data_IF_209597809258
#
_entry.id   IF_209597809258
#
_cell.length_a   1.000
_cell.length_b   1.000
_cell.length_c   1.000
_cell.angle_alpha   90.00
_cell.angle_beta   90.00
_cell.angle_gamma   90.00
#
_symmetry.space_group_name_H-M   'P 1'
#
loop_
_entity.id
_entity.type
_entity.pdbx_description
1 polymer ?
#
# COMPACT_ATOMS: atom_id res chain seq x y z
N UNK A 1 -12.82 -22.54 -21.08
CA UNK A 1 -12.65 -21.35 -20.30
C UNK A 1 -11.31 -20.13 -20.45
N UNK A 2 -10.93 -20.60 -18.84
CA UNK A 2 -9.44 -19.78 -18.50
C UNK A 2 -8.69 -19.82 -19.56
N UNK A 3 -8.33 -21.09 -20.15
CA UNK A 3 -7.00 -20.73 -20.97
C UNK A 3 -7.93 -19.75 -22.29
N UNK A 4 -8.59 -19.45 -22.37
CA UNK A 4 -9.37 -18.56 -23.51
C UNK A 4 -9.30 -17.38 -23.28
N UNK A 5 -9.20 -17.52 -21.78
CA UNK A 5 -8.99 -15.95 -21.31
C UNK A 5 -7.81 -15.46 -20.91
N UNK A 6 -7.03 -16.38 -20.71
CA UNK A 6 -5.49 -16.07 -20.61
C UNK A 6 -4.88 -15.74 -21.95
N UNK A 7 -5.15 -16.29 -22.95
CA UNK A 7 -5.03 -16.17 -24.40
C UNK A 7 -5.14 -14.64 -24.71
N UNK A 8 -6.59 -14.53 -24.64
CA UNK A 8 -7.58 -13.31 -24.46
C UNK A 8 -6.83 -11.89 -24.28
N UNK A 9 -6.21 -12.20 -22.30
CA UNK A 9 -5.68 -11.07 -21.93
C UNK A 9 -4.36 -10.65 -22.50
N UNK A 10 -3.68 -11.25 -23.62
CA UNK A 10 -1.73 -11.28 -24.21
C UNK A 10 -2.72 -11.12 -25.23
N UNK A 11 -3.86 -11.17 -26.08
CA UNK A 11 -4.25 -11.07 -27.22
C UNK A 11 -4.80 -9.50 -26.93
N UNK A 12 -5.52 -9.11 -25.89
CA UNK A 12 -6.15 -7.69 -25.51
C UNK A 12 -4.56 -6.63 -25.14
N UNK A 13 -3.77 -7.35 -24.47
CA UNK A 13 -2.95 -6.42 -24.96
C UNK A 13 -2.02 -5.93 -25.79
N UNK A 14 -2.24 -7.26 -26.91
CA UNK A 14 -2.09 -6.66 -28.42
C UNK A 14 -3.08 -5.50 -29.07
N UNK A 15 -4.25 -6.19 -28.84
CA UNK A 15 -5.98 -5.36 -29.23
C UNK A 15 -5.68 -4.05 -28.26
N UNK A 16 -4.89 -3.82 -27.31
CA UNK A 16 -5.29 -2.23 -26.89
C UNK A 16 -3.98 -1.48 -27.66
N UNK A 17 -3.18 -1.70 -28.76
CA UNK A 17 -2.63 -1.18 -29.82
C UNK A 17 -4.21 -0.82 -31.04
N UNK A 18 -5.17 -1.82 -30.41
CA UNK A 18 -6.43 -1.94 -31.78
C UNK A 18 -7.16 -0.57 -31.56
N UNK A 19 -7.23 0.85 -32.20
CA UNK A 19 -8.69 1.58 -32.34
C UNK A 19 -9.51 1.47 -31.29
N UNK A 20 -9.20 1.96 -30.59
CA UNK A 20 -9.83 3.30 -29.70
C UNK A 20 -10.14 4.32 -30.57
N UNK A 21 -11.33 4.37 -31.06
CA UNK A 21 -11.97 6.22 -31.88
C UNK A 21 -11.47 6.95 -31.02
N UNK A 22 -11.37 8.22 -31.23
CA UNK A 22 -11.10 9.57 -30.33
C UNK A 22 -12.31 9.94 -30.13
N UNK A 23 -12.99 10.11 -28.74
CA UNK A 23 -13.71 10.47 -28.10
C UNK A 23 -13.69 11.80 -27.78
N UNK A 24 -14.30 12.55 -27.62
CA UNK A 24 -14.77 14.22 -27.65
C UNK A 24 -14.35 14.01 -26.13
N UNK A 25 -13.93 14.82 -24.92
CA UNK A 25 -13.86 14.96 -23.56
C UNK A 25 -14.93 15.55 -23.25
N UNK A 26 -15.62 15.79 -23.92
CA UNK A 26 -17.20 15.99 -23.39
C UNK A 26 -18.42 15.05 -23.30
N UNK A 27 -18.11 14.28 -24.30
CA UNK A 27 -18.76 12.78 -24.46
C UNK A 27 -18.43 11.81 -23.84
N UNK A 28 -17.47 12.23 -22.84
CA UNK A 28 -16.97 11.21 -21.78
C UNK A 28 -17.77 11.27 -20.62
N UNK A 29 -18.87 10.21 -20.20
CA UNK A 29 -19.36 10.30 -18.89
C UNK A 29 -18.80 10.52 -17.73
N UNK A 30 -18.03 11.20 -16.94
CA UNK A 30 -17.40 10.67 -15.87
C UNK A 30 -18.65 10.44 -14.54
N UNK A 31 -18.64 9.14 -14.90
CA UNK A 31 -18.99 8.55 -13.08
C UNK A 31 -18.10 8.91 -11.74
N UNK A 32 -19.09 9.26 -11.09
CA UNK A 32 -18.51 9.65 -10.06
C UNK A 32 -17.53 8.52 -9.83
N UNK A 33 -15.79 8.89 -9.06
CA UNK A 33 -15.34 8.10 -9.15
C UNK A 33 -15.06 6.89 -7.60
N UNK A 34 -16.25 5.96 -8.23
CA UNK A 34 -16.34 5.31 -6.75
C UNK A 34 -15.26 4.45 -5.82
N UNK A 35 -14.69 4.98 -5.04
CA UNK A 35 -13.93 4.51 -3.81
C UNK A 35 -14.31 4.01 -2.67
N UNK A 36 -13.58 2.75 -2.50
CA UNK A 36 -13.68 1.75 -1.51
C UNK A 36 -12.97 1.50 -0.49
N UNK A 37 -13.57 2.08 0.50
CA UNK A 37 -12.93 2.21 1.90
C UNK A 37 -11.79 0.87 2.23
N UNK A 38 -11.14 1.30 2.39
CA UNK A 38 -10.21 -0.15 3.57
C UNK A 38 -10.45 -0.27 4.75
N UNK A 39 -11.53 0.26 5.60
CA UNK A 39 -11.89 0.33 6.93
C UNK A 39 -10.48 0.90 7.47
N UNK A 40 -9.74 1.61 7.24
CA UNK A 40 -8.23 2.15 7.87
C UNK A 40 -8.18 3.19 7.45
N UNK A 41 -8.88 4.44 8.44
CA UNK A 41 -9.09 6.09 8.26
C UNK A 41 -7.65 6.84 7.60
N UNK A 42 -6.65 6.61 8.14
CA UNK A 42 -5.15 6.88 8.12
C UNK A 42 -4.88 6.46 6.95
N UNK A 43 -5.21 5.07 6.43
CA UNK A 43 -4.65 4.41 5.08
C UNK A 43 -5.65 5.28 3.96
N UNK A 44 -7.03 5.32 4.42
CA UNK A 44 -7.99 6.02 2.93
C UNK A 44 -7.48 7.30 2.99
N UNK A 45 -6.94 8.38 4.23
CA UNK A 45 -7.27 9.43 4.25
C UNK A 45 -5.23 9.67 2.99
N UNK A 46 -4.49 8.48 2.96
CA UNK A 46 -3.30 8.60 1.77
C UNK A 46 -3.27 8.65 0.59
N UNK A 47 -4.79 7.45 0.58
CA UNK A 47 -5.45 7.66 -0.25
C UNK A 47 -5.99 8.21 -1.26
N UNK A 48 -6.25 9.44 -0.53
CA UNK A 48 -7.62 10.40 -0.44
C UNK A 48 -9.25 10.02 -0.50
N UNK A 49 -9.33 9.46 0.15
CA UNK A 49 -10.32 9.42 0.87
C UNK A 49 -11.29 7.38 -0.04
N UNK A 50 -9.78 6.82 -0.05
CA UNK A 50 -9.41 5.06 -0.10
C UNK A 50 -9.62 4.62 -1.77
N UNK A 51 -9.44 3.59 -1.64
CA UNK A 51 -9.27 3.06 -3.52
C UNK A 51 -10.06 3.02 -4.48
N UNK A 52 -9.39 3.75 -5.36
CA UNK A 52 -10.22 3.97 -6.56
C UNK A 52 -10.60 2.52 -7.35
N UNK A 53 -12.00 3.00 -7.88
CA UNK A 53 -12.25 1.19 -8.86
C UNK A 53 -11.50 1.12 -9.70
N UNK A 54 -10.70 -0.17 -10.28
CA UNK A 54 -9.91 -0.04 -11.33
C UNK A 54 -8.67 0.56 -11.32
N UNK A 55 -8.18 0.76 -10.31
CA UNK A 55 -6.63 1.20 -9.87
C UNK A 55 -5.78 0.39 -8.92
N UNK A 56 -4.58 0.24 -9.54
CA UNK A 56 -3.26 -0.30 -8.76
C UNK A 56 -2.48 0.88 -7.91
N UNK A 57 -2.35 0.40 -6.50
CA UNK A 57 -1.98 1.09 -5.81
C UNK A 57 -0.98 -0.14 -4.69
N UNK A 58 0.89 0.57 -4.86
CA UNK A 58 1.85 -0.20 -4.60
C UNK A 58 1.99 0.58 -3.01
N UNK A 59 2.31 -0.44 -2.26
CA UNK A 59 3.16 0.00 -0.92
C UNK A 59 4.47 -0.56 -0.76
N UNK A 60 5.37 0.45 -1.04
CA UNK A 60 7.01 0.23 -0.08
C UNK A 60 7.45 0.76 1.12
N UNK A 61 8.40 -0.09 1.47
CA UNK A 61 9.40 0.12 2.57
C UNK A 61 10.17 -1.09 2.96
N UNK A 62 10.92 -0.61 4.30
CA UNK A 62 11.75 -1.54 4.55
C UNK A 62 11.06 -2.93 5.20
N UNK A 63 11.98 -4.31 5.15
CA UNK A 63 11.26 -5.76 5.50
C UNK A 63 10.95 -5.28 6.94
N UNK A 64 9.66 -5.90 7.51
CA UNK A 64 9.68 -6.08 9.00
C UNK A 64 8.66 -4.81 8.78
N UNK A 65 8.41 -3.64 8.65
CA UNK A 65 7.86 -2.26 8.90
C UNK A 65 6.74 -2.91 9.44
N UNK A 66 6.04 -3.25 9.13
CA UNK A 66 4.61 -3.36 9.39
C UNK A 66 3.59 -3.56 7.72
N UNK A 67 4.05 -3.37 6.24
CA UNK A 67 3.47 -3.92 5.37
C UNK A 67 2.41 -4.78 5.41
N UNK A 68 2.66 -6.46 4.98
CA UNK A 68 1.47 -7.76 5.44
C UNK A 68 0.88 -7.05 6.50
N UNK A 69 0.95 -6.71 7.39
CA UNK A 69 -0.08 -6.22 8.64
C UNK A 69 -1.00 -5.65 7.79
N UNK A 70 -0.29 -4.10 7.76
CA UNK A 70 -1.56 -3.36 7.54
C UNK A 70 -2.20 -3.75 5.97
N UNK A 71 -1.93 -4.58 5.32
CA UNK A 71 -2.69 -4.98 4.34
C UNK A 71 -3.24 -6.18 4.33
N UNK A 72 -3.09 -6.90 5.48
CA UNK A 72 -4.45 -7.84 6.09
C UNK A 72 -5.12 -7.12 6.73
N UNK A 73 -4.76 -5.96 7.44
CA UNK A 73 -5.96 -5.46 7.89
C UNK A 73 -7.05 -4.25 6.97
N UNK A 74 -6.63 -3.65 5.85
CA UNK A 74 -7.36 -3.22 5.00
C UNK A 74 -7.79 -4.29 4.05
N UNK A 75 -7.56 -5.87 3.99
CA UNK A 75 -8.44 -6.91 3.72
C UNK A 75 -9.57 -7.53 4.53
N UNK A 76 -9.30 -7.08 5.46
CA UNK A 76 -10.25 -7.53 6.88
C UNK A 76 -11.07 -6.13 7.30
N UNK A 77 -11.26 -5.18 6.77
CA UNK A 77 -11.86 -3.78 6.94
C UNK A 77 -12.40 -3.94 5.61
N UNK A 78 -12.60 -4.25 4.55
CA UNK A 78 -13.21 -4.33 3.65
C UNK A 78 -14.12 -5.84 3.44
N UNK A 79 -13.53 -6.78 3.63
CA UNK A 79 -13.93 -7.90 4.54
C UNK A 79 -15.60 -7.33 5.38
N UNK A 80 -15.14 -6.85 6.81
CA UNK A 80 -16.10 -6.39 7.58
C UNK A 80 -17.11 -5.48 6.63
N UNK A 81 -17.34 -4.93 5.79
CA UNK A 81 -18.40 -4.06 5.25
C UNK A 81 -18.72 -5.18 3.85
N UNK A 82 -18.72 -6.32 3.62
CA UNK A 82 -19.11 -7.26 3.21
C UNK A 82 -18.60 -8.04 1.73
N UNK A 83 -17.35 -6.91 1.76
CA UNK A 83 -16.67 -6.84 0.41
C UNK A 83 -15.95 -8.64 0.27
N UNK A 84 -16.06 -9.27 -1.08
CA UNK A 84 -15.14 -10.00 -1.14
C UNK A 84 -13.85 -9.85 -1.53
N UNK A 85 -12.87 -10.22 -0.72
CA UNK A 85 -11.06 -9.94 -1.14
C UNK A 85 -10.49 -11.12 -0.80
N UNK A 86 -9.76 -11.12 -1.99
CA UNK A 86 -8.78 -12.00 -2.36
C UNK A 86 -7.17 -11.72 -2.17
N UNK A 87 -6.79 -12.25 -0.95
CA UNK A 87 -5.38 -11.77 -0.66
C UNK A 87 -4.25 -12.91 -1.15
N UNK A 88 -3.85 -12.79 -2.02
CA UNK A 88 -2.53 -13.83 -2.87
C UNK A 88 -1.79 -13.24 -1.86
N UNK A 89 -1.03 -14.56 -1.14
CA UNK A 89 0.49 -14.55 -0.99
C UNK A 89 1.07 -15.41 -1.63
N UNK A 90 2.45 -14.61 -1.47
CA UNK A 90 3.79 -15.38 -2.24
C UNK A 90 5.12 -15.63 -0.95
N UNK A 91 5.12 -15.71 0.05
CA UNK A 91 5.61 -15.74 0.85
C UNK A 91 4.95 -16.38 2.37
N UNK A 92 3.74 -15.90 2.64
CA UNK A 92 3.06 -16.95 3.53
C UNK A 92 2.33 -18.27 3.12
N UNK A 93 2.17 -19.25 4.32
CA UNK A 93 1.66 -20.09 3.66
C UNK A 93 -0.19 -19.56 3.59
N UNK A 94 -1.06 -20.03 3.68
CA UNK A 94 -2.34 -20.15 4.04
C UNK A 94 -2.68 -20.23 5.11
N UNK A 95 -2.18 -21.12 6.39
CA UNK A 95 -2.19 -21.15 7.65
C UNK A 95 -1.36 -19.88 8.24
N UNK A 96 -0.88 -19.60 8.05
CA UNK A 96 0.50 -18.11 8.44
C UNK A 96 -0.65 -17.23 8.23
N UNK A 97 -1.14 -17.01 7.05
CA UNK A 97 -2.31 -15.74 6.89
C UNK A 97 -3.92 -15.91 8.15
N UNK A 98 -3.94 -16.91 7.69
CA UNK A 98 -5.29 -17.36 8.77
C UNK A 98 -4.96 -17.03 10.12
N UNK A 99 -3.79 -17.45 10.65
CA UNK A 99 -3.29 -17.66 12.58
C UNK A 99 -2.86 -15.68 12.60
N UNK A 100 -2.36 -14.70 11.36
CA UNK A 100 -2.32 -13.49 11.39
C UNK A 100 -3.96 -13.11 11.42
N UNK A 101 -4.58 -13.20 10.41
CA UNK A 101 -6.03 -12.90 10.43
C UNK A 101 -7.16 -12.73 12.00
N UNK A 102 -6.84 -14.17 12.15
CA UNK A 102 -7.30 -14.46 13.69
C UNK A 102 -6.91 -13.58 14.85
N UNK A 103 -5.44 -13.41 14.96
CA UNK A 103 -4.85 -12.23 15.78
C UNK A 103 -4.98 -11.07 15.71
N UNK A 104 -5.39 -10.32 14.47
CA UNK A 104 -5.95 -9.32 14.34
C UNK A 104 -7.18 -8.88 14.80
N UNK A 105 -8.16 -9.96 14.75
CA UNK A 105 -9.54 -9.81 15.01
C UNK A 105 -9.51 -10.05 16.96
N UNK A 106 -8.21 -10.64 17.70
CA UNK A 106 -8.28 -10.67 18.31
C UNK A 106 -9.11 -9.50 19.38
N UNK A 107 -10.28 -10.00 20.16
CA UNK A 107 -11.43 -9.02 21.01
C UNK A 107 -12.78 -8.58 20.02
N UNK A 108 -12.97 -8.25 18.72
CA UNK A 108 -13.84 -8.49 17.88
C UNK A 108 -14.68 -9.77 17.93
N UNK A 109 -16.31 -9.45 17.71
CA UNK A 109 -17.16 -10.03 17.87
C UNK A 109 -17.65 -10.67 16.65
N UNK A 110 -17.37 -9.77 15.28
CA UNK A 110 -17.41 -10.00 13.94
C UNK A 110 -16.33 -11.32 13.05
N UNK A 111 -15.75 -11.60 14.24
CA UNK A 111 -14.78 -12.99 13.31
C UNK A 111 -15.32 -13.48 12.49
N UNK A 112 -16.40 -14.54 12.13
CA UNK A 112 -16.75 -15.39 11.35
C UNK A 112 -17.02 -14.57 10.62
N UNK A 113 -18.47 -13.52 10.25
CA UNK A 113 -18.57 -12.98 9.09
C UNK A 113 -17.56 -12.05 8.15
N UNK A 114 -16.28 -11.59 8.38
CA UNK A 114 -15.45 -11.41 8.17
C UNK A 114 -15.03 -12.19 7.20
N UNK A 115 -14.29 -13.45 7.86
CA UNK A 115 -12.93 -14.12 7.54
C UNK A 115 -14.22 -15.46 6.27
N UNK A 116 -15.52 -14.97 6.39
CA UNK A 116 -16.78 -16.08 5.23
C UNK A 116 -16.47 -15.15 4.05
N UNK A 117 -15.83 -13.89 3.78
CA UNK A 117 -15.72 -12.95 2.46
C UNK A 117 -14.50 -12.37 1.78
N UNK A 118 -13.51 -13.23 3.03
CA UNK A 118 -11.32 -13.42 2.77
C UNK A 118 -11.19 -14.48 2.29
N UNK A 119 -10.79 -14.37 1.51
CA UNK A 119 -10.66 -15.14 0.85
C UNK A 119 -8.40 -15.64 0.60
N UNK A 120 -8.20 -16.30 0.72
CA UNK A 120 -6.50 -16.51 0.67
C UNK A 120 -5.66 -17.45 -0.30
N UNK A 121 -4.96 -17.04 -1.15
CA UNK A 121 -4.27 -18.28 -2.18
C UNK A 121 -2.63 -17.80 -1.88
N UNK A 122 -2.21 -19.01 -1.72
CA UNK A 122 -0.92 -19.38 -0.95
C UNK A 122 -0.40 -19.75 -2.79
N UNK A 123 0.44 -18.85 -3.37
CA UNK A 123 1.24 -18.70 -5.03
C UNK A 123 1.48 -17.78 -5.24
N UNK A 124 2.26 -18.27 -6.73
CA UNK A 124 3.46 -17.10 -7.39
C UNK A 124 3.20 -16.93 -8.21
N UNK A 125 2.36 -17.20 -9.15
CA UNK A 125 1.71 -18.04 -10.82
C UNK A 125 0.69 -16.99 -10.82
N UNK A 126 0.88 -16.00 -11.40
CA UNK A 126 -0.18 -14.69 -11.99
C UNK A 126 -0.97 -15.45 -12.70
N UNK A 127 -0.82 -16.49 -13.26
CA UNK A 127 -1.96 -17.20 -14.29
C UNK A 127 -3.05 -18.11 -13.15
N UNK A 128 -2.20 -18.22 -12.18
CA UNK A 128 -3.40 -19.00 -10.86
C UNK A 128 -3.97 -17.98 -10.19
N UNK A 129 -3.72 -16.75 -10.15
CA UNK A 129 -3.88 -15.85 -9.38
C UNK A 129 -5.04 -15.07 -10.02
N UNK A 130 -4.89 -14.53 -11.61
CA UNK A 130 -6.09 -14.53 -12.63
C UNK A 130 -7.01 -15.54 -12.79
N UNK A 131 -6.92 -16.66 -12.55
CA UNK A 131 -8.07 -17.45 -12.59
C UNK A 131 -8.71 -17.45 -10.92
N UNK A 132 -7.87 -17.54 -10.46
CA UNK A 132 -8.94 -17.39 -9.03
C UNK A 132 -9.84 -15.77 -8.72
N UNK A 133 -9.09 -14.83 -9.69
CA UNK A 133 -9.98 -13.88 -9.59
C UNK A 133 -11.16 -13.44 -10.49
N UNK A 134 -11.24 -14.68 -11.43
CA UNK A 134 -12.13 -14.75 -12.09
C UNK A 134 -13.64 -15.44 -11.61
N UNK A 135 -13.01 -16.31 -11.09
CA UNK A 135 -13.96 -17.33 -10.41
C UNK A 135 -14.38 -17.12 -9.04
N UNK A 136 -13.68 -16.07 -8.18
CA UNK A 136 -14.45 -15.47 -6.66
C UNK A 136 -14.79 -14.33 -6.79
N UNK A 137 -14.24 -13.64 -7.93
CA UNK A 137 -15.04 -12.25 -8.49
C UNK A 137 -14.83 -10.89 -7.07
N UNK A 138 -13.48 -11.14 -6.62
CA UNK A 138 -13.52 -10.15 -5.35
C UNK A 138 -13.84 -8.59 -6.06
N UNK A 139 -14.22 -7.71 -4.86
CA UNK A 139 -13.84 -6.84 -5.12
C UNK A 139 -12.97 -5.87 -4.86
N UNK A 140 -11.56 -6.52 -4.04
CA UNK A 140 -10.43 -6.30 -3.46
C UNK A 140 -9.61 -7.14 -4.02
N UNK A 141 -8.38 -6.82 -4.25
CA UNK A 141 -7.25 -7.53 -4.38
C UNK A 141 -5.80 -7.08 -3.79
N UNK A 142 -5.23 -8.06 -3.19
CA UNK A 142 -4.46 -8.04 -2.62
C UNK A 142 -3.06 -8.40 -3.29
N UNK A 143 -1.56 -8.51 -3.38
CA UNK A 143 -0.72 -9.20 -3.89
C UNK A 143 0.43 -8.97 -2.97
N UNK A 144 0.71 -9.99 -2.08
CA UNK A 144 1.79 -10.27 -0.90
C UNK A 144 2.72 -10.95 -1.41
N UNK A 145 4.06 -10.66 -1.94
CA UNK A 145 4.72 -9.47 -2.50
C UNK A 145 4.85 -9.79 -4.20
N UNK A 146 4.95 -9.01 -4.81
CA UNK A 146 5.02 -8.55 -6.37
C UNK A 146 6.55 -9.11 -7.08
N UNK A 147 7.25 -9.28 -5.98
CA UNK A 147 8.92 -9.66 -6.49
C UNK A 147 8.96 -11.26 -6.66
N UNK A 148 8.15 -12.17 -5.68
CA UNK A 148 8.02 -13.57 -5.79
C UNK A 148 6.83 -14.04 -7.04
N UNK A 149 6.06 -12.92 -7.50
CA UNK A 149 4.89 -13.13 -8.52
C UNK A 149 5.94 -13.21 -10.05
N UNK A 150 5.48 -14.32 -10.46
CA UNK A 150 5.85 -14.87 -11.92
C UNK A 150 5.34 -15.10 -13.04
N UNK A 151 5.41 -15.14 -14.41
CA UNK A 151 4.61 -16.10 -15.10
C UNK A 151 5.70 -17.23 -15.43
N UNK A 152 5.07 -18.24 -15.69
CA UNK A 152 5.51 -19.57 -16.35
C UNK A 152 6.23 -19.59 -17.36
N UNK A 153 5.49 -18.44 -18.61
CA UNK A 153 5.41 -18.90 -20.08
C UNK A 153 6.75 -17.87 -20.32
N UNK A 154 7.01 -17.53 -19.23
CA UNK A 154 8.27 -16.45 -19.65
C UNK A 154 9.59 -16.82 -19.09
N UNK A 155 10.72 -16.61 -19.96
CA UNK A 155 12.16 -17.28 -20.05
C UNK A 155 12.76 -16.76 -19.02
N UNK A 156 12.72 -15.52 -18.54
CA UNK A 156 13.33 -15.09 -17.48
C UNK A 156 13.24 -15.39 -16.15
N UNK A 157 13.80 -15.42 -15.11
CA UNK A 157 13.66 -15.83 -13.85
C UNK A 157 12.95 -15.10 -12.91
N UNK A 158 12.27 -16.18 -11.86
CA UNK A 158 11.47 -14.75 -11.39
C UNK A 158 12.40 -14.61 -10.17
N UNK A 159 11.42 -12.98 -9.90
CA UNK A 159 11.84 -12.07 -9.30
C UNK A 159 12.80 -11.08 -10.25
N UNK A 160 12.86 -11.70 -11.49
CA UNK A 160 13.64 -10.42 -12.17
C UNK A 160 13.00 -9.25 -12.59
N UNK A 161 13.58 -7.79 -12.91
CA UNK A 161 12.72 -7.07 -13.27
C UNK A 161 12.08 -6.96 -14.38
N UNK A 162 12.30 -7.89 -15.18
CA UNK A 162 11.49 -8.27 -16.81
C UNK A 162 10.22 -8.95 -15.97
N UNK A 163 10.20 -9.80 -15.74
CA UNK A 163 9.00 -10.81 -14.63
C UNK A 163 8.36 -9.53 -13.76
N UNK A 164 8.75 -9.02 -12.82
CA UNK A 164 8.50 -8.05 -12.02
C UNK A 164 7.32 -6.78 -12.94
N UNK A 165 8.09 -6.28 -13.94
CA UNK A 165 7.25 -5.11 -14.36
C UNK A 165 6.26 -6.27 -15.60
N UNK A 166 6.69 -7.15 -16.09
CA UNK A 166 5.35 -7.83 -16.78
C UNK A 166 4.18 -8.02 -16.08
N UNK A 167 4.52 -8.97 -14.90
CA UNK A 167 3.44 -9.34 -13.93
C UNK A 167 2.56 -7.86 -13.08
N UNK A 168 2.90 -6.68 -12.72
CA UNK A 168 3.03 -5.54 -12.78
C UNK A 168 1.83 -4.79 -13.41
N UNK A 169 2.31 -4.83 -14.83
CA UNK A 169 1.61 -4.52 -15.92
C UNK A 169 0.17 -5.30 -16.15
N UNK A 170 -0.02 -6.83 -16.15
CA UNK A 170 -1.09 -7.55 -16.26
C UNK A 170 -1.98 -7.19 -15.37
N UNK A 171 -1.57 -7.06 -13.94
CA UNK A 171 -2.67 -6.70 -12.43
C UNK A 171 -2.95 -5.48 -13.41
N UNK A 172 -2.68 -4.33 -13.61
CA UNK A 172 -2.87 -3.15 -14.02
C UNK A 172 -3.92 -3.02 -15.16
N UNK A 173 -4.02 -3.98 -16.21
CA UNK A 173 -4.90 -4.27 -17.15
C UNK A 173 -6.05 -5.29 -16.22
N UNK A 174 -6.08 -6.26 -15.84
CA UNK A 174 -6.79 -6.51 -14.68
C UNK A 174 -7.71 -5.85 -13.93
N UNK A 175 -7.38 -4.78 -12.99
CA UNK A 175 -7.47 -4.04 -12.41
C UNK A 175 -8.68 -2.98 -13.18
N UNK A 176 -8.57 -2.66 -14.16
CA UNK A 176 -9.23 -1.96 -15.50
C UNK A 176 -10.54 -2.45 -16.15
N UNK A 177 -10.16 -3.46 -16.37
CA UNK A 177 -10.63 -4.43 -16.97
C UNK A 177 -12.53 -4.79 -16.62
N UNK A 178 -11.35 -5.48 -14.82
CA UNK A 178 -12.45 -5.56 -13.92
C UNK A 178 -13.19 -4.60 -13.00
N UNK A 179 -12.92 -3.71 -13.12
CA UNK A 179 -12.90 -1.84 -12.29
C UNK A 179 -12.62 -2.66 -10.96
N UNK A 180 -11.75 -3.34 -10.33
CA UNK A 180 -10.95 -3.94 -9.79
C UNK A 180 -9.95 -3.36 -8.95
N UNK A 181 -10.30 -2.36 -7.70
CA UNK A 181 -8.54 -2.17 -6.99
C UNK A 181 -7.94 -3.27 -6.43
N UNK A 182 -6.52 -2.69 -7.01
CA UNK A 182 -5.70 -3.51 -6.50
C UNK A 182 -4.70 -3.23 -5.46
N UNK A 183 -3.81 -3.74 -4.43
CA UNK A 183 -2.88 -3.16 -3.72
C UNK A 183 -1.86 -4.54 -3.61
N UNK A 184 -0.83 -3.70 -3.96
CA UNK A 184 0.75 -4.71 -4.36
C UNK A 184 1.71 -4.55 -3.26
N UNK A 185 2.15 -4.88 -2.37
CA UNK A 185 3.12 -4.96 -2.01
C UNK A 185 4.57 -5.09 -2.43
N UNK A 186 5.64 -4.50 -2.26
CA UNK A 186 6.96 -4.53 -2.57
C UNK A 186 7.99 -3.91 -1.66
N UNK A 187 9.04 -4.63 -1.88
CA UNK A 187 10.37 -4.39 -0.74
C UNK A 187 10.94 -3.28 -1.33
N UNK A 188 11.82 -2.09 -0.49
CA UNK A 188 12.60 -0.97 -0.80
C UNK A 188 14.10 -2.20 -0.44
N UNK A 189 14.82 -1.36 -1.09
CA UNK A 189 16.20 -1.97 -0.82
C UNK A 189 16.95 -0.95 0.39
N UNK A 190 18.17 -1.90 0.91
CA UNK A 190 18.99 -0.93 2.06
C UNK A 190 18.90 0.66 1.82
N UNK A 191 18.80 1.21 0.64
CA UNK A 191 19.27 2.68 0.32
C UNK A 191 18.34 3.57 0.23
N UNK A 192 16.57 2.87 1.01
CA UNK A 192 15.58 3.04 0.82
C UNK A 192 15.05 3.45 -1.07
N UNK A 193 15.64 2.91 -1.70
CA UNK A 193 14.88 2.84 -3.07
C UNK A 193 14.14 1.39 -2.94
N UNK A 194 12.84 1.86 -3.69
CA UNK A 194 12.23 0.77 -4.02
C UNK A 194 13.04 -0.94 -4.93
N UNK A 195 13.13 -1.98 -3.72
CA UNK A 195 13.50 -2.71 -4.45
C UNK A 195 12.82 -3.49 -6.04
N UNK A 196 13.79 -3.84 -7.13
CA UNK A 196 12.53 -3.97 -8.25
C UNK A 196 11.80 -2.17 -8.57
N UNK A 197 12.25 -2.06 -9.71
CA UNK A 197 13.14 -0.54 -10.10
C UNK A 197 11.45 0.16 -9.68
N UNK A 198 12.30 1.97 -9.66
CA UNK A 198 11.11 2.85 -10.10
C UNK A 198 10.61 3.02 -11.45
N UNK A 199 10.55 1.53 -12.29
CA UNK A 199 10.05 1.32 -13.39
C UNK A 199 8.75 0.73 -12.57
N UNK A 200 8.14 0.22 -11.63
CA UNK A 200 6.92 0.03 -11.27
C UNK A 200 6.11 1.34 -10.78
N UNK A 201 6.71 2.30 -10.25
CA UNK A 201 6.36 3.64 -9.78
C UNK A 201 5.88 4.30 -11.06
N UNK A 202 6.06 3.96 -12.11
CA UNK A 202 5.23 4.30 -13.44
C UNK A 202 3.81 3.82 -14.28
N UNK A 203 3.91 2.61 -13.14
CA UNK A 203 2.91 1.83 -14.33
C UNK A 203 1.51 1.59 -12.94
N UNK A 204 2.34 1.72 -12.00
CA UNK A 204 0.63 1.87 -10.77
C UNK A 204 0.40 3.42 -10.91
N UNK A 205 -1.03 3.67 -10.30
CA UNK A 205 -1.60 4.53 -10.07
C UNK A 205 -1.51 5.54 -8.95
N UNK A 206 -1.22 4.83 -7.71
CA UNK A 206 -0.77 5.07 -6.59
C UNK A 206 0.52 4.42 -5.92
N UNK A 207 1.50 5.17 -5.33
CA UNK A 207 2.76 4.67 -4.69
C UNK A 207 2.44 5.56 -3.35
N UNK A 208 2.73 4.59 -2.39
CA UNK A 208 2.85 4.74 -0.96
C UNK A 208 4.29 4.13 0.00
N UNK A 209 4.58 5.06 0.23
CA UNK A 209 6.19 4.66 1.18
C UNK A 209 5.68 4.34 2.71
N UNK A 210 6.00 3.23 2.91
CA UNK A 210 5.82 2.97 4.88
C UNK A 210 7.06 3.09 5.53
N UNK A 211 7.39 3.76 6.22
CA UNK A 211 8.57 4.01 7.37
C UNK A 211 8.26 4.03 8.12
N UNK A 212 9.37 4.03 9.06
CA UNK A 212 9.71 4.28 10.48
C UNK A 212 10.90 3.74 11.45
N UNK A 213 10.63 4.46 12.24
CA UNK A 213 11.83 3.76 12.95
C UNK A 213 11.71 2.75 14.07
N UNK A 214 12.51 1.38 13.42
CA UNK A 214 12.34 0.25 13.88
C UNK A 214 12.60 0.40 16.12
N UNK A 215 13.00 1.78 16.98
CA UNK A 215 13.43 2.14 17.95
C UNK A 215 11.88 2.40 18.41
N UNK A 216 11.06 3.22 17.57
CA UNK A 216 9.77 3.57 17.90
C UNK A 216 8.76 2.94 17.73
N UNK A 217 7.88 2.73 18.05
CA UNK A 217 6.46 2.00 17.81
C UNK A 217 6.00 2.78 16.51
N UNK A 218 6.19 4.27 16.33
CA UNK A 218 5.35 5.03 15.42
C UNK A 218 5.79 4.51 13.71
N UNK A 219 4.98 4.59 12.94
CA UNK A 219 5.33 4.45 11.71
C UNK A 219 4.02 5.71 10.58
N UNK A 220 4.84 6.20 9.95
CA UNK A 220 4.22 6.56 8.88
C UNK A 220 4.02 6.24 7.50
N UNK A 221 2.50 6.48 6.96
CA UNK A 221 3.08 6.15 5.42
C UNK A 221 2.01 7.59 4.60
N UNK A 222 2.78 7.79 3.66
CA UNK A 222 3.16 8.68 3.08
C UNK A 222 2.68 8.42 1.39
N UNK A 223 2.22 9.42 0.96
CA UNK A 223 1.63 9.50 -0.91
C UNK A 223 3.42 9.80 -1.62
N UNK A 224 3.44 8.95 -2.44
CA UNK A 224 4.99 9.06 -3.41
C UNK A 224 4.40 9.77 -4.65
N UNK A 225 3.27 8.92 -5.19
CA UNK A 225 2.25 9.52 -6.31
C UNK A 225 1.15 9.02 -6.03
N UNK A 226 0.06 9.74 -6.21
CA UNK A 226 -1.15 9.86 -6.36
C UNK A 226 -1.98 10.56 -7.64
N UNK A 227 -2.42 9.48 -8.60
CA UNK A 227 -3.26 10.02 -9.78
C UNK A 227 -4.37 10.65 -9.49
N UNK A 228 -5.39 10.56 -8.13
CA UNK A 228 -6.35 10.77 -7.76
C UNK A 228 -6.64 11.69 -6.52
N UNK A 229 -5.75 12.03 -6.18
CA UNK A 229 -5.13 13.25 -5.43
C UNK A 229 -3.96 13.61 -4.57
N UNK A 230 -3.93 14.33 -3.31
CA UNK A 230 -2.60 14.78 -2.90
C UNK A 230 -1.82 13.81 -2.87
N UNK A 231 -0.44 14.18 -2.91
CA UNK A 231 0.80 13.39 -1.92
C UNK A 231 1.26 14.22 -0.98
N UNK A 232 0.26 15.04 -0.32
CA UNK A 232 0.74 15.61 1.22
C UNK A 232 0.50 15.11 2.09
N UNK A 233 -0.42 14.16 1.89
CA UNK A 233 -1.33 13.84 3.27
C UNK A 233 -0.25 12.37 3.98
N UNK A 234 -0.21 12.79 5.51
CA UNK A 234 0.24 11.05 6.49
C UNK A 234 -0.87 10.63 6.75
N UNK A 235 -0.28 9.27 7.00
CA UNK A 235 -1.22 8.58 7.57
C UNK A 235 -0.50 8.06 8.75
N UNK A 236 -0.26 8.39 10.47
CA UNK A 236 0.17 7.74 11.38
C UNK A 236 -0.27 6.34 12.25
N UNK A 237 0.55 5.40 12.54
CA UNK A 237 0.25 4.25 13.10
C UNK A 237 0.92 4.09 13.73
N UNK A 238 0.92 2.97 15.10
CA UNK A 238 2.04 2.33 15.99
C UNK A 238 1.48 1.27 15.88
N UNK A 239 2.55 0.47 16.25
CA UNK A 239 2.56 -1.00 16.01
C UNK A 239 2.73 -1.91 17.08
N UNK A 240 1.01 -2.07 17.62
CA UNK A 240 0.87 -3.00 18.70
C UNK A 240 0.91 -4.49 18.76
N UNK A 241 0.19 -4.98 19.73
CA UNK A 241 0.35 -6.77 19.75
C UNK A 241 -0.68 -6.95 19.01
N UNK A 242 -1.77 -6.47 18.81
CA UNK A 242 -3.21 -6.89 17.55
C UNK A 242 -2.38 -6.07 16.01
N UNK A 243 -1.50 -5.47 16.03
CA UNK A 243 -1.74 -4.76 14.55
C UNK A 243 -0.95 -3.10 15.08
N UNK A 244 -1.22 -2.97 13.31
CA UNK A 244 -1.16 -1.65 13.59
C UNK A 244 -2.45 -0.64 13.79
N UNK A 245 -2.48 0.41 14.92
CA UNK A 245 -3.52 1.03 15.53
C UNK A 245 -3.09 2.31 15.05
N UNK A 246 -4.36 2.94 14.54
CA UNK A 246 -4.42 4.47 13.78
C UNK A 246 -4.03 5.48 15.07
N UNK A 247 -2.73 6.51 14.50
CA UNK A 247 -2.91 7.52 15.54
C UNK A 247 -3.58 8.76 15.27
N UNK A 248 -4.84 8.65 15.96
CA UNK A 248 -5.67 10.15 15.40
C UNK A 248 -4.86 11.30 15.83
N UNK A 249 -4.61 11.35 16.89
CA UNK A 249 -3.69 12.69 17.85
C UNK A 249 -2.35 12.40 17.80
N UNK A 250 -1.86 13.10 16.95
CA UNK A 250 0.08 13.49 16.76
C UNK A 250 0.39 14.00 18.18
N UNK A 251 -0.63 14.70 19.10
CA UNK A 251 -0.12 15.35 20.36
C UNK A 251 -0.25 14.27 21.47
N UNK A 252 -0.29 13.23 21.15
CA UNK A 252 -0.20 12.01 21.96
C UNK A 252 0.76 11.40 22.40
N UNK A 253 1.93 11.90 21.21
CA UNK A 253 3.65 11.20 21.78
C UNK A 253 4.24 12.62 22.48
N UNK A 254 3.65 13.38 22.78
CA UNK A 254 4.67 14.54 23.66
C UNK A 254 3.77 14.67 25.34
N UNK A 255 4.42 14.42 25.93
CA UNK A 255 4.36 14.98 27.03
C UNK A 255 4.16 16.22 27.46
N UNK A 256 2.57 16.53 27.86
CA UNK A 256 2.29 18.14 28.05
C UNK A 256 2.70 18.36 29.59
N UNK A 257 3.34 17.19 30.49
CA UNK A 257 3.55 17.94 31.71
C UNK A 257 5.51 17.79 31.81
N UNK A 258 5.97 17.64 31.05
CA UNK A 258 7.36 17.75 30.35
C UNK A 258 8.64 18.80 30.75
N UNK A 259 9.05 18.44 32.00
CA UNK A 259 9.62 19.98 31.98
C UNK A 259 10.46 20.65 30.93
N UNK A 260 10.29 21.98 31.03
CA UNK A 260 10.88 22.94 30.02
C UNK A 260 13.14 22.52 29.59
N UNK A 261 13.00 21.82 28.44
CA UNK A 261 14.35 21.25 28.58
C UNK A 261 14.73 22.32 27.93
N UNK A 262 16.21 22.77 27.95
CA UNK A 262 17.02 24.04 27.13
C UNK A 262 17.31 23.63 26.12
N UNK A 263 17.37 24.30 24.59
CA UNK A 263 17.00 24.08 23.64
C UNK A 263 16.15 22.93 22.74
N UNK A 264 15.25 22.60 23.47
CA UNK A 264 13.94 21.91 23.32
C UNK A 264 12.79 22.98 22.55
N UNK A 265 11.75 22.91 21.92
CA UNK A 265 10.67 23.53 21.53
C UNK A 265 9.65 22.71 20.81
N UNK A 266 8.78 22.91 21.38
CA UNK A 266 7.46 21.72 20.09
C UNK A 266 7.13 23.00 19.28
N UNK A 267 7.02 22.38 18.04
CA UNK A 267 6.58 23.72 17.06
C UNK A 267 5.58 22.89 16.26
N UNK A 268 3.93 23.37 15.94
CA UNK A 268 3.63 23.41 14.99
C UNK A 268 4.04 23.10 13.47
N UNK A 269 3.84 21.93 12.70
CA UNK A 269 4.12 21.73 11.61
C UNK A 269 3.13 21.26 10.54
N UNK A 270 2.52 21.95 9.66
CA UNK A 270 1.55 21.11 8.47
C UNK A 270 1.47 20.01 7.85
N UNK A 271 1.02 19.38 7.57
CA UNK A 271 1.47 17.78 6.34
C UNK A 271 -0.08 17.69 5.54
N UNK A 272 -0.01 17.98 4.59
CA UNK A 272 -1.54 18.30 4.18
C UNK A 272 -2.42 18.79 5.01
N UNK A 273 -3.31 17.94 5.25
CA UNK A 273 -4.70 18.51 5.89
C UNK A 273 -4.28 18.59 7.67
N UNK A 274 -3.46 18.27 8.14
CA UNK A 274 -2.90 17.37 9.26
C UNK A 274 -1.78 18.45 9.84
N UNK A 275 -1.73 18.81 11.44
CA UNK A 275 -0.88 19.72 12.34
C UNK A 275 -0.35 18.47 12.75
N UNK A 276 1.18 18.55 12.65
CA UNK A 276 1.91 17.85 13.45
C UNK A 276 2.80 18.45 14.54
N UNK A 277 2.60 17.92 15.71
CA UNK A 277 3.33 18.74 17.03
C UNK A 277 4.86 18.32 16.58
N UNK A 278 5.75 18.71 16.50
CA UNK A 278 7.22 17.99 16.29
C UNK A 278 8.09 19.19 17.37
N UNK A 279 8.68 18.25 18.09
CA UNK A 279 9.79 18.53 18.82
C UNK A 279 11.20 19.13 18.30
N UNK A 280 11.41 20.47 18.24
CA UNK A 280 12.51 20.71 17.39
C UNK A 280 13.68 20.52 18.44
N UNK A 281 14.63 19.78 19.31
CA UNK A 281 16.09 19.69 19.65
C UNK A 281 17.28 20.95 19.19
N UNK A 282 18.23 21.62 19.30
CA UNK A 282 18.81 22.69 18.94
C UNK A 282 20.29 22.62 19.97
N UNK A 283 20.75 22.26 20.08
CA UNK A 283 22.71 22.00 20.66
C UNK A 283 23.58 23.08 20.18
N UNK A 284 23.90 24.31 20.45
CA UNK A 284 25.23 25.05 20.53
C UNK A 284 26.06 24.62 20.99
N UNK A 285 27.36 24.89 20.51
CA UNK A 285 28.75 24.63 21.41
C UNK A 285 29.52 25.42 20.49
N UNK A 286 30.72 26.17 21.52
CA UNK A 286 31.63 26.88 21.38
C UNK A 286 32.65 25.90 20.07
N UNK A 287 32.69 26.43 18.95
CA UNK A 287 33.49 25.61 17.39
C UNK A 287 35.00 26.81 17.64
N UNK A 288 35.71 26.24 16.56
CA UNK A 288 36.72 26.52 16.08
C UNK A 288 36.63 28.05 15.47
N UNK A 289 37.76 29.10 15.91
CA UNK A 289 37.29 30.42 15.03
C UNK A 289 37.55 30.26 13.34
N UNK A 290 36.62 30.56 12.49
CA UNK A 290 36.19 30.76 11.39
C UNK A 290 35.88 29.55 10.65
N UNK A 291 35.20 28.81 11.47
CA UNK A 291 33.96 27.34 11.20
C UNK A 291 33.36 26.71 11.86
N UNK A 292 32.02 27.45 11.36
CA UNK A 292 30.86 27.27 11.87
C UNK A 292 30.67 26.20 10.78
N UNK A 293 30.07 25.31 11.52
CA UNK A 293 29.31 23.56 11.36
C UNK A 293 27.85 24.04 11.74
N UNK A 294 26.81 23.93 10.82
CA UNK A 294 25.36 23.16 10.97
C UNK A 294 25.10 21.78 10.65
N UNK A 295 24.57 21.27 11.25
CA UNK A 295 23.93 19.85 11.32
C UNK A 295 22.77 19.50 11.46
N UNK A 296 21.98 19.21 11.03
CA UNK A 296 20.93 18.62 10.77
C UNK A 296 20.32 17.64 10.83
N UNK A 297 19.57 16.52 11.51
CA UNK A 297 18.96 15.29 11.75
C UNK A 297 17.80 15.32 11.67
N UNK A 298 16.98 14.38 11.51
CA UNK A 298 15.48 14.21 11.86
C UNK A 298 14.10 14.22 10.06
N UNK A 299 13.55 14.54 10.32
CA UNK A 299 12.26 15.01 9.36
C UNK A 299 13.24 15.56 8.70
#
# INVERSE_FOLDING_TARGET
>A
MAANFATNIASSIEQYGGVSEAIQILEIETPTVGRMSTGIHELDRVLGGGLVLGSVALIGGEPGIGKSTLMMQAAIGAASQGKRVLYATSEESAYQCKLRAERLLEGEQAKESCLSTLFVLAGTDLAQITKQVLEIKPEFLVVDSIQMVYRSDMESAPGSVSQIRRCCLELVYLARQLQLPIMIVGHVTKDGQLAGPRVLEHLVDVVLNFEGDRHYALRGLRGIKNRFGTTLEIGLFEMGQHGLQEVVDAASFLDPDAPPRAGAVVCPAMHGSRCLLIETQALVTQGTVGQARRRASGL
#
